data_IF_280875785555
#
_entry.id   IF_280875785555
#
_cell.length_a   1.000
_cell.length_b   1.000
_cell.length_c   1.000
_cell.angle_alpha   90.00
_cell.angle_beta   90.00
_cell.angle_gamma   90.00
#
_symmetry.space_group_name_H-M   'P 1'
#
loop_
_entity.id
_entity.type
_entity.pdbx_description
1 polymer ?
#
# COMPACT_ATOMS: atom_id res chain seq x y z
N UNK A 1 1.32 -9.15 -12.78
CA UNK A 1 1.93 -7.73 -12.01
C UNK A 1 0.72 -6.62 -11.99
N UNK A 2 0.97 -6.02 -11.32
CA UNK A 2 0.37 -4.37 -11.58
C UNK A 2 1.61 -3.32 -11.92
N UNK A 3 0.92 -3.02 -13.05
CA UNK A 3 1.82 -1.49 -13.87
C UNK A 3 1.29 -0.64 -14.41
N UNK A 4 1.91 0.48 -14.17
CA UNK A 4 1.53 1.55 -14.24
C UNK A 4 2.69 2.25 -15.36
N UNK A 5 2.23 2.55 -17.40
CA UNK A 5 2.93 2.22 -17.94
C UNK A 5 2.62 3.57 -18.92
N UNK A 6 3.20 4.41 -18.99
CA UNK A 6 4.13 5.88 -19.29
C UNK A 6 2.82 6.83 -18.56
N UNK A 7 2.38 6.80 -17.38
CA UNK A 7 1.54 6.81 -16.75
C UNK A 7 1.60 8.65 -16.32
N UNK A 8 0.68 9.51 -17.35
CA UNK A 8 0.83 11.00 -17.21
C UNK A 8 -1.04 11.25 -16.55
N UNK A 9 -0.45 11.87 -15.39
CA UNK A 9 -2.06 12.63 -14.83
C UNK A 9 -1.97 14.03 -14.71
N UNK A 10 -2.78 14.85 -15.05
CA UNK A 10 -3.14 16.22 -14.64
C UNK A 10 -4.16 16.83 -13.92
N UNK A 11 -4.00 17.65 -13.11
CA UNK A 11 -5.69 17.80 -12.49
C UNK A 11 -5.61 19.80 -12.94
N UNK A 12 -6.47 19.86 -13.59
CA UNK A 12 -7.28 21.05 -14.34
C UNK A 12 -5.60 21.47 -15.03
N UNK A 13 -4.84 22.86 -14.88
CA UNK A 13 -3.51 22.93 -15.33
C UNK A 13 -2.42 22.34 -15.13
N UNK A 14 -2.56 21.84 -13.98
CA UNK A 14 -1.32 21.24 -13.29
C UNK A 14 -0.84 19.43 -13.94
N UNK A 15 0.42 19.20 -14.13
CA UNK A 15 0.56 18.42 -14.25
C UNK A 15 1.31 17.67 -13.19
N UNK A 16 0.85 16.64 -12.66
CA UNK A 16 1.09 15.68 -11.34
C UNK A 16 2.00 14.58 -12.05
N UNK A 17 1.87 14.15 -12.22
CA UNK A 17 2.61 12.87 -13.33
C UNK A 17 2.99 12.78 -14.60
N UNK A 18 4.34 12.38 -15.27
CA UNK A 18 4.50 12.66 -15.90
C UNK A 18 5.38 11.76 -16.92
N UNK A 19 4.14 10.90 -17.56
CA UNK A 19 4.81 9.81 -18.38
C UNK A 19 5.21 8.78 -17.07
N UNK A 20 5.20 8.48 -16.36
CA UNK A 20 5.72 7.61 -15.50
C UNK A 20 5.42 6.07 -15.40
N UNK A 21 6.69 5.26 -14.85
CA UNK A 21 6.10 3.43 -15.14
C UNK A 21 7.15 3.20 -14.13
N UNK A 22 6.09 1.95 -13.65
CA UNK A 22 6.08 1.61 -12.44
C UNK A 22 5.41 0.31 -12.37
N UNK A 23 6.38 -1.16 -11.99
CA UNK A 23 6.00 -2.13 -11.68
C UNK A 23 5.54 -2.42 -9.99
N UNK A 24 4.94 -3.38 -9.82
CA UNK A 24 4.68 -3.65 -8.55
C UNK A 24 4.92 -5.39 -8.88
N UNK A 25 6.04 -5.97 -8.38
CA UNK A 25 6.30 -7.39 -8.29
C UNK A 25 5.52 -8.73 -7.31
N UNK A 26 4.69 -9.33 -7.25
CA UNK A 26 4.26 -10.51 -6.70
C UNK A 26 4.79 -10.93 -5.73
N UNK A 27 4.80 -11.06 -4.43
CA UNK A 27 6.18 -11.19 -3.53
C UNK A 27 7.02 -10.06 -2.74
N UNK A 28 7.08 -9.25 -3.56
CA UNK A 28 7.85 -8.05 -2.85
C UNK A 28 7.05 -6.67 -2.30
N UNK A 29 7.67 -6.06 -1.28
CA UNK A 29 7.61 -4.69 -1.21
C UNK A 29 8.21 -3.31 -1.82
N UNK A 30 7.60 -2.41 -2.53
CA UNK A 30 8.05 -1.68 -3.07
C UNK A 30 7.80 -0.47 -2.08
N UNK A 31 8.51 0.54 -1.65
CA UNK A 31 8.55 1.97 -1.03
C UNK A 31 8.54 2.76 -2.19
N UNK A 32 7.76 3.87 -2.35
CA UNK A 32 7.56 4.72 -2.27
C UNK A 32 8.09 5.85 -1.56
N UNK A 33 9.06 6.78 -1.86
CA UNK A 33 9.47 7.75 -1.70
C UNK A 33 9.50 9.08 -1.89
N UNK A 34 9.71 10.07 -1.65
CA UNK A 34 9.58 11.24 -2.19
C UNK A 34 8.90 12.74 -1.55
N UNK A 35 9.14 13.57 -1.87
CA UNK A 35 8.60 15.30 -1.52
C UNK A 35 7.03 15.18 -1.13
N UNK A 36 6.76 15.63 0.10
CA UNK A 36 5.50 16.33 -0.41
C UNK A 36 4.92 16.94 -1.59
N UNK A 37 3.87 16.39 -2.02
CA UNK A 37 3.28 16.98 -3.60
C UNK A 37 4.08 16.34 -4.30
N UNK A 38 5.29 15.32 -4.30
CA UNK A 38 5.46 14.60 -5.76
C UNK A 38 5.27 14.13 -6.11
N UNK A 39 3.19 13.32 -6.04
CA UNK A 39 2.33 12.41 -6.59
C UNK A 39 2.20 11.40 -5.96
N UNK A 40 2.82 10.81 -4.97
CA UNK A 40 3.18 9.28 -4.38
C UNK A 40 1.45 9.27 -4.15
N UNK A 41 0.60 9.57 -3.34
CA UNK A 41 -0.66 9.21 -3.21
C UNK A 41 -1.71 9.46 -4.80
N UNK A 42 -1.36 10.44 -5.77
CA UNK A 42 -1.70 10.65 -6.88
C UNK A 42 -1.50 9.25 -8.15
N UNK A 43 -0.29 8.50 -7.69
CA UNK A 43 0.12 7.72 -8.26
C UNK A 43 -0.50 5.92 -7.46
N UNK A 44 -0.36 6.23 -6.31
CA UNK A 44 -1.15 5.15 -5.93
C UNK A 44 -3.08 5.02 -6.34
N UNK A 45 -3.30 6.42 -6.17
CA UNK A 45 -5.07 6.55 -6.55
C UNK A 45 -5.08 6.12 -7.48
N UNK A 46 -4.19 6.09 -8.48
CA UNK A 46 -4.29 5.55 -10.39
C UNK A 46 -4.17 4.04 -10.16
N UNK A 47 -3.16 3.48 -9.13
CA UNK A 47 -2.98 2.73 -9.57
C UNK A 47 -3.96 1.13 -8.68
N UNK A 48 -4.79 2.29 -7.83
CA UNK A 48 -5.53 1.80 -7.65
C UNK A 48 -7.21 1.63 -8.20
N UNK A 49 -7.27 2.34 -9.09
CA UNK A 49 -7.98 2.45 -10.52
C UNK A 49 -9.13 3.71 -10.12
N UNK A 50 -8.85 4.63 -8.66
CA UNK A 50 -9.94 5.67 -8.52
C UNK A 50 -10.30 7.01 -9.88
N UNK A 51 -9.44 6.66 -10.63
CA UNK A 51 -9.65 7.37 -11.83
C UNK A 51 -10.24 6.98 -13.12
N UNK A 52 -10.64 5.64 -12.92
CA UNK A 52 -11.64 4.81 -14.13
C UNK A 52 -13.06 4.73 -13.27
N UNK A 53 -14.16 4.48 -14.44
CA UNK A 53 -15.42 4.76 -13.72
C UNK A 53 -16.10 5.90 -14.03
N UNK A 54 -17.31 5.73 -13.43
CA UNK A 54 -18.35 7.48 -13.68
C UNK A 54 -18.36 8.28 -12.80
N UNK A 55 -17.38 8.06 -11.71
CA UNK A 55 -17.39 8.87 -10.49
C UNK A 55 -15.80 9.56 -10.85
N UNK A 56 -15.42 9.21 -12.04
CA UNK A 56 -13.70 10.22 -11.89
C UNK A 56 -14.21 11.46 -12.22
N UNK A 57 -13.33 11.86 -11.65
CA UNK A 57 -13.06 13.49 -11.56
C UNK A 57 -13.39 13.69 -12.80
N UNK A 58 -13.97 14.78 -13.20
CA UNK A 58 -14.58 15.76 -14.63
C UNK A 58 -12.95 16.50 -14.72
N UNK A 59 -12.22 16.89 -14.09
CA UNK A 59 -11.12 17.55 -14.47
C UNK A 59 -9.84 17.03 -14.19
N UNK A 60 -9.52 15.18 -14.24
CA UNK A 60 -8.56 14.80 -13.62
C UNK A 60 -8.57 14.34 -15.58
N UNK A 61 -7.47 14.36 -16.35
CA UNK A 61 -7.21 13.84 -17.10
C UNK A 61 -5.89 12.74 -17.04
N UNK A 62 -6.05 11.85 -18.11
CA UNK A 62 -4.76 10.45 -17.56
C UNK A 62 -4.58 10.25 -19.25
N UNK A 63 -3.11 9.94 -19.19
CA UNK A 63 -2.40 9.54 -20.18
C UNK A 63 -2.05 8.06 -19.91
N UNK A 64 -1.52 7.34 -20.72
CA UNK A 64 -0.72 6.38 -20.47
C UNK A 64 -2.17 4.98 -20.22
N UNK A 65 -1.29 3.80 -19.11
CA UNK A 65 -2.58 2.70 -18.75
C UNK A 65 -1.92 2.10 -17.80
N UNK A 66 -2.58 1.43 -16.60
CA UNK A 66 -3.01 0.62 -15.78
C UNK A 66 -3.35 -0.67 -15.87
N UNK A 67 -2.24 -1.60 -15.63
CA UNK A 67 -2.64 -2.99 -16.05
C UNK A 67 -2.77 -3.81 -14.72
N UNK A 68 -3.70 -4.23 -14.43
CA UNK A 68 -3.77 -5.44 -13.42
C UNK A 68 -3.72 -6.97 -14.48
N UNK A 69 -2.63 -7.95 -13.53
CA UNK A 69 -2.41 -9.30 -14.27
C UNK A 69 -3.07 -8.96 -15.37
N UNK A 70 -2.38 -8.49 -16.40
CA UNK A 70 -2.44 -8.30 -17.80
C UNK A 70 -3.54 -7.74 -18.26
N UNK A 71 -4.63 -7.70 -17.56
CA UNK A 71 -6.00 -6.87 -17.87
C UNK A 71 -5.93 -5.47 -17.71
N UNK A 72 -6.29 -4.21 -18.62
CA UNK A 72 -6.41 -3.05 -18.14
C UNK A 72 -7.81 -2.69 -17.18
N UNK A 73 -7.11 -2.16 -16.15
CA UNK A 73 -8.35 -1.42 -14.94
C UNK A 73 -9.51 -1.48 -15.02
N UNK A 74 -10.06 -0.45 -16.52
CA UNK A 74 -10.81 0.10 -16.61
C UNK A 74 -11.80 -0.96 -17.13
N UNK A 75 -11.45 -2.08 -17.22
CA UNK A 75 -11.90 -3.55 -17.96
C UNK A 75 -12.35 -3.83 -16.68
N UNK A 76 -11.96 -3.83 -15.61
CA UNK A 76 -12.22 -5.21 -14.13
C UNK A 76 -13.69 -4.30 -13.74
N UNK A 77 -14.22 -5.33 -13.74
CA UNK A 77 -15.25 -4.68 -12.30
C UNK A 77 -14.97 -4.50 -10.94
N UNK A 78 -15.87 -3.96 -10.25
CA UNK A 78 -15.33 -3.36 -9.28
C UNK A 78 -15.22 -4.53 -8.36
N UNK A 79 -15.83 -5.86 -8.27
CA UNK A 79 -16.06 -6.59 -7.33
C UNK A 79 -14.95 -7.55 -7.66
N UNK A 80 -14.42 -7.91 -8.64
CA UNK A 80 -13.16 -8.60 -9.27
C UNK A 80 -11.99 -7.53 -9.14
N UNK A 81 -12.20 -6.69 -9.16
CA UNK A 81 -11.26 -5.71 -8.43
C UNK A 81 -10.36 -5.55 -6.99
N UNK A 82 -11.83 -5.64 -6.53
CA UNK A 82 -11.95 -5.69 -5.05
C UNK A 82 -11.15 -6.69 -4.32
N UNK A 83 -11.17 -8.11 -5.00
CA UNK A 83 -10.67 -9.08 -4.61
C UNK A 83 -9.18 -9.39 -4.67
N UNK A 84 -9.02 -8.35 -6.08
CA UNK A 84 -7.24 -8.73 -6.49
C UNK A 84 -5.94 -7.48 -6.00
N UNK A 85 -7.04 -6.43 -5.41
CA UNK A 85 -6.54 -5.23 -4.71
C UNK A 85 -7.23 -4.42 -3.51
N UNK A 86 -6.21 -4.56 -2.62
CA UNK A 86 -6.74 -3.81 -1.50
C UNK A 86 -6.12 -2.15 -0.92
N UNK A 87 -6.82 -1.25 -0.41
CA UNK A 87 -6.19 0.23 -0.18
C UNK A 87 -6.29 0.59 1.23
N UNK A 88 -4.98 0.95 1.54
CA UNK A 88 -5.50 1.26 3.24
C UNK A 88 -4.83 2.91 2.46
N UNK A 89 -5.52 3.61 3.10
CA UNK A 89 -5.89 5.21 2.62
C UNK A 89 -4.78 5.95 4.16
N UNK A 90 -4.51 7.00 3.97
CA UNK A 90 -3.42 7.42 5.15
C UNK A 90 -4.47 8.16 5.71
N UNK A 91 -5.75 8.17 6.07
CA UNK A 91 -6.92 8.54 6.29
C UNK A 91 -8.38 7.80 6.49
N UNK A 92 -8.31 6.59 7.42
CA UNK A 92 -9.84 6.07 7.36
C UNK A 92 -10.60 6.26 8.55
N UNK A 93 -11.42 7.31 8.73
CA UNK A 93 -12.32 7.35 10.32
C UNK A 93 -13.76 6.96 10.06
N UNK A 94 -13.81 6.19 10.58
CA UNK A 94 -15.18 5.03 9.97
C UNK A 94 -16.38 6.51 9.99
N UNK A 95 -17.20 6.52 9.11
CA UNK A 95 -18.29 7.64 9.51
C UNK A 95 -19.77 7.29 10.33
N UNK A 96 -19.93 5.67 10.79
CA UNK A 96 -20.46 5.42 11.74
C UNK A 96 -19.62 4.33 12.82
N UNK A 97 -19.98 4.44 14.24
CA UNK A 97 -19.49 3.94 15.06
C UNK A 97 -19.44 2.16 15.25
N UNK A 98 -18.68 1.72 14.80
CA UNK A 98 -18.30 0.23 14.27
C UNK A 98 -17.92 -0.31 15.56
N UNK A 99 -17.88 -1.80 15.43
CA UNK A 99 -17.03 -2.32 16.14
C UNK A 99 -15.82 -3.12 15.74
N UNK A 100 -14.72 -2.92 16.01
CA UNK A 100 -13.28 -3.15 15.57
C UNK A 100 -14.22 -4.82 14.48
N UNK A 101 -14.48 -5.20 14.98
CA UNK A 101 -14.78 -6.78 14.26
C UNK A 101 -15.82 -6.76 12.84
N UNK A 102 -16.69 -5.41 13.06
CA UNK A 102 -17.01 -5.68 11.87
C UNK A 102 -16.70 -4.80 11.30
N UNK A 103 -15.76 -3.41 11.59
CA UNK A 103 -14.93 -2.50 10.33
C UNK A 103 -14.09 -3.34 9.88
N UNK A 104 -13.43 -4.64 10.53
CA UNK A 104 -12.67 -5.45 9.82
C UNK A 104 -13.61 -6.71 8.82
N UNK A 105 -14.80 -6.95 8.88
CA UNK A 105 -15.43 -7.56 8.78
C UNK A 105 -16.14 -7.42 6.94
N UNK A 106 -16.08 -5.93 6.98
CA UNK A 106 -16.23 -5.43 5.41
C UNK A 106 -15.06 -5.62 4.43
N UNK A 107 -14.14 -5.71 5.10
CA UNK A 107 -12.98 -6.56 3.98
C UNK A 107 -13.03 -7.73 3.62
N UNK A 108 -14.83 -8.71 3.83
CA UNK A 108 -14.50 -9.70 3.12
C UNK A 108 -16.15 -9.62 2.53
N UNK A 109 -16.60 -8.23 2.41
CA UNK A 109 -17.60 -8.17 1.34
C UNK A 109 -17.18 -8.56 0.10
N UNK A 110 -16.18 -7.94 -0.68
CA UNK A 110 -16.11 -8.40 -2.07
C UNK A 110 -16.06 -9.93 -2.00
N UNK A 111 -15.98 -10.79 -1.26
CA UNK A 111 -15.95 -12.57 -1.52
C UNK A 111 -17.60 -13.15 -0.68
N UNK A 112 -18.32 -12.03 -0.32
CA UNK A 112 -19.88 -12.77 -0.54
C UNK A 112 -20.64 -12.99 -1.69
N UNK A 113 -20.76 -14.50 -2.00
CA UNK A 113 -21.61 -15.04 -3.31
C UNK A 113 -23.44 -14.52 -3.38
N UNK A 114 -23.43 -13.86 -2.05
CA UNK A 114 -25.40 -13.08 -2.13
C UNK A 114 -24.91 -12.45 -1.16
N UNK A 115 -25.95 -11.33 -1.46
CA UNK A 115 -26.35 -9.87 -0.86
C UNK A 115 -26.24 -10.41 0.41
N UNK A 116 -24.74 -10.17 1.16
CA UNK A 116 -24.61 -9.92 2.51
C UNK A 116 -24.63 -11.80 3.50
N UNK A 117 -24.51 -12.66 3.44
CA UNK A 117 -23.90 -13.77 3.48
C UNK A 117 -22.91 -13.95 3.82
N UNK A 118 -22.48 -13.58 5.63
CA UNK A 118 -21.39 -13.54 6.08
C UNK A 118 -21.08 -15.25 6.41
N UNK A 119 -20.36 -15.65 5.50
CA UNK A 119 -20.14 -17.40 6.38
C UNK A 119 -19.00 -17.77 7.57
N UNK A 120 -18.84 -18.21 8.41
CA UNK A 120 -18.43 -18.74 9.85
C UNK A 120 -16.56 -18.97 9.22
N UNK A 121 -16.36 -18.77 7.99
CA UNK A 121 -14.91 -18.86 7.93
C UNK A 121 -14.78 -17.32 7.62
N UNK A 122 -15.25 -16.54 7.50
CA UNK A 122 -15.22 -15.30 7.25
C UNK A 122 -14.88 -14.89 9.18
N UNK A 123 -15.43 -15.07 10.20
CA UNK A 123 -15.43 -14.14 11.31
C UNK A 123 -14.23 -15.04 11.66
N UNK A 124 -13.36 -16.27 11.49
CA UNK A 124 -12.39 -16.81 11.67
C UNK A 124 -11.12 -15.93 10.66
N UNK A 125 -11.60 -15.84 9.74
CA UNK A 125 -10.84 -14.89 9.14
C UNK A 125 -10.62 -13.44 9.23
N UNK A 126 -11.44 -12.53 9.96
CA UNK A 126 -11.43 -11.20 10.63
C UNK A 126 -10.57 -11.53 12.24
N UNK A 127 -10.93 -12.37 13.22
CA UNK A 127 -10.14 -12.58 14.25
C UNK A 127 -8.37 -12.73 13.43
N UNK A 128 -8.47 -13.51 12.99
CA UNK A 128 -6.85 -13.91 12.29
C UNK A 128 -5.98 -12.76 11.73
N UNK A 129 -7.09 -11.99 10.87
CA UNK A 129 -6.31 -10.47 10.40
C UNK A 129 -6.28 -9.21 11.45
N UNK A 130 -7.04 -9.58 12.57
CA UNK A 130 -7.17 -8.41 13.77
C UNK A 130 -5.53 -8.68 14.62
N UNK A 131 -5.29 -10.48 14.59
CA UNK A 131 -4.21 -11.06 15.52
C UNK A 131 -3.05 -10.90 14.77
N UNK A 132 -3.11 -10.42 13.10
CA UNK A 132 -1.80 -10.54 12.58
C UNK A 132 -1.66 -8.88 12.35
N UNK A 133 -2.55 -8.30 12.45
CA UNK A 133 -2.64 -6.88 12.68
C UNK A 133 -2.21 -6.01 13.80
N UNK A 134 -1.71 -6.47 14.87
CA UNK A 134 -1.70 -6.27 16.53
C UNK A 134 -2.70 -5.71 17.24
N UNK A 135 -4.07 -6.37 16.68
CA UNK A 135 -5.14 -5.07 16.96
C UNK A 135 -6.22 -6.65 17.15
N UNK A 136 -5.77 -7.62 17.96
CA UNK A 136 -6.68 -8.74 18.44
C UNK A 136 -7.47 -8.50 19.96
N UNK A 137 -6.46 -7.55 20.84
CA UNK A 137 -7.20 -7.05 22.04
C UNK A 137 -8.08 -6.00 21.85
N UNK A 138 -8.37 -5.53 20.67
CA UNK A 138 -9.04 -4.67 20.36
C UNK A 138 -10.78 -5.33 19.79
N UNK A 139 -10.43 -6.13 19.47
CA UNK A 139 -11.88 -6.76 18.92
C UNK A 139 -12.85 -6.82 20.09
N UNK A 140 -14.28 -6.33 19.69
CA UNK A 140 -15.21 -5.56 20.26
C UNK A 140 -15.39 -4.40 20.84
N UNK A 141 -13.99 -3.95 20.45
CA UNK A 141 -14.16 -2.17 21.12
C UNK A 141 -15.13 -1.66 19.82
N UNK A 142 -15.92 -0.30 20.40
CA UNK A 142 -15.95 0.75 19.66
C UNK A 142 -14.74 1.56 18.62
N UNK A 143 -15.02 1.44 17.35
CA UNK A 143 -13.56 2.19 17.12
C UNK A 143 -13.82 3.88 16.81
N UNK A 144 -14.59 4.37 17.67
CA UNK A 144 -14.95 5.77 17.96
C UNK A 144 -13.99 6.42 18.97
N UNK A 145 -13.78 4.93 20.11
CA UNK A 145 -13.63 5.16 21.16
C UNK A 145 -10.94 4.62 21.42
N UNK A 146 -10.95 4.62 19.95
CA UNK A 146 -9.55 4.00 19.60
C UNK A 146 -8.73 5.13 19.27
N UNK A 147 -7.18 5.06 19.80
CA UNK A 147 -6.44 5.78 19.60
C UNK A 147 -6.57 5.73 18.27
N UNK A 148 -5.76 7.40 17.36
CA UNK A 148 -4.91 6.93 16.09
C UNK A 148 -4.30 5.69 15.69
N UNK A 149 -3.49 5.36 16.66
CA UNK A 149 -3.08 4.02 16.25
C UNK A 149 -3.46 2.75 16.49
N UNK A 150 -4.42 2.70 16.97
CA UNK A 150 -5.51 1.75 17.45
C UNK A 150 -6.37 1.28 16.13
N UNK A 151 -6.93 2.39 16.02
CA UNK A 151 -7.35 2.85 14.87
C UNK A 151 -6.70 2.43 13.25
N UNK A 152 -5.49 2.55 13.62
CA UNK A 152 -4.89 2.22 11.62
C UNK A 152 -4.63 0.80 11.95
N UNK A 153 -4.35 -0.48 13.29
CA UNK A 153 -3.94 -1.14 13.29
C UNK A 153 -5.30 -2.20 12.51
N UNK A 154 -6.52 -1.15 12.95
CA UNK A 154 -7.74 -2.37 12.76
C UNK A 154 -8.20 -1.58 11.45
N UNK A 155 -7.86 -0.79 10.88
CA UNK A 155 -7.54 -0.71 9.41
C UNK A 155 -7.22 -1.66 8.64
N UNK A 156 -5.71 -1.83 9.09
CA UNK A 156 -4.71 -2.63 8.25
C UNK A 156 -5.19 -4.12 8.35
N UNK A 157 -5.80 -4.32 9.69
CA UNK A 157 -6.14 -6.08 9.97
C UNK A 157 -7.83 -5.86 8.58
N UNK A 158 -8.46 -5.14 8.32
CA UNK A 158 -9.74 -4.95 7.43
C UNK A 158 -9.11 -4.78 6.03
N UNK A 159 -7.69 -4.50 5.77
CA UNK A 159 -7.43 -4.93 4.18
C UNK A 159 -6.87 -6.03 4.27
N UNK A 160 -6.08 -6.82 5.08
CA UNK A 160 -5.45 -7.64 5.85
C UNK A 160 -6.37 -8.66 5.22
N UNK A 161 -7.63 -9.01 5.59
CA UNK A 161 -9.42 -9.35 5.76
C UNK A 161 -9.57 -9.41 4.26
N UNK A 162 -9.32 -8.07 3.56
CA UNK A 162 -10.09 -8.41 2.08
C UNK A 162 -9.08 -9.74 1.41
N UNK A 163 -7.81 -9.36 1.66
CA UNK A 163 -6.35 -9.98 0.65
C UNK A 163 -6.55 -11.37 1.47
N UNK A 164 -7.12 -11.96 2.13
CA UNK A 164 -7.30 -13.13 2.89
C UNK A 164 -7.11 -14.35 1.53
N UNK A 165 -5.84 -15.07 1.92
CA UNK A 165 -5.89 -16.46 0.82
C UNK A 165 -6.84 -17.63 0.58
N UNK A 166 -7.92 -17.55 -0.37
CA UNK A 166 -8.81 -18.47 -0.24
C UNK A 166 -8.39 -19.53 -0.27
N UNK A 167 -7.19 -20.07 -1.26
CA UNK A 167 -6.23 -21.33 -1.15
C UNK A 167 -4.89 -21.29 -0.71
N UNK A 168 -4.72 -22.25 -0.69
CA UNK A 168 -2.90 -22.15 -0.06
C UNK A 168 -2.23 -21.21 -1.29
N UNK A 169 -1.22 -19.82 -0.89
CA UNK A 169 -1.54 -19.15 -1.59
C UNK A 169 0.57 -19.36 -2.64
N UNK A 170 0.64 -20.57 -2.32
CA UNK A 170 1.45 -21.11 -3.08
C UNK A 170 0.89 -22.06 -4.52
N UNK A 171 -0.09 -21.91 -4.41
CA UNK A 171 -0.78 -22.47 -5.41
C UNK A 171 -0.25 -21.59 -6.96
N UNK A 172 0.41 -22.34 -7.59
CA UNK A 172 1.10 -21.83 -8.65
C UNK A 172 -0.17 -21.05 -9.85
N UNK A 173 -1.33 -21.46 -9.59
CA UNK A 173 -2.23 -20.62 -10.59
C UNK A 173 -3.30 -19.66 -10.26
N UNK A 174 -3.26 -19.49 -8.66
CA UNK A 174 -3.35 -18.04 -7.94
C UNK A 174 -3.45 -16.75 -8.32
N UNK A 175 -4.10 -16.05 -9.24
CA UNK A 175 -3.85 -15.04 -9.66
C UNK A 175 -3.04 -13.79 -8.75
N UNK A 176 -1.82 -13.39 -8.84
CA UNK A 176 -1.31 -12.29 -7.92
C UNK A 176 -2.29 -11.16 -7.43
N UNK A 177 -2.12 -10.84 -6.01
CA UNK A 177 -2.84 -9.70 -5.27
C UNK A 177 -1.94 -8.77 -4.99
N UNK A 178 -2.44 -7.23 -4.88
CA UNK A 178 -1.89 -6.60 -4.01
C UNK A 178 -2.37 -5.43 -3.67
N UNK A 179 -1.44 -5.25 -2.66
CA UNK A 179 -1.70 -4.36 -1.05
C UNK A 179 -0.74 -2.82 -1.76
N UNK A 180 -1.89 -1.96 -1.35
CA UNK A 180 -1.51 -0.56 -1.46
C UNK A 180 -1.83 0.11 -0.50
N UNK A 181 -0.78 0.91 0.32
CA UNK A 181 -0.39 1.18 1.26
C UNK A 181 0.26 2.64 1.62
N UNK A 182 -1.03 4.04 1.74
CA UNK A 182 -0.89 5.22 1.76
C UNK A 182 -0.45 5.52 3.19
N UNK A 183 0.74 5.98 3.12
CA UNK A 183 1.19 6.19 4.87
C UNK A 183 0.93 5.62 5.97
N UNK A 184 1.05 4.41 5.84
CA UNK A 184 0.58 3.69 6.84
C UNK A 184 0.94 3.58 8.03
N UNK A 185 2.35 3.84 8.24
CA UNK A 185 3.19 4.58 9.66
C UNK A 185 2.77 5.77 10.44
N UNK A 186 2.50 6.77 9.85
CA UNK A 186 1.87 7.80 10.05
C UNK A 186 1.16 8.11 11.85
N UNK A 187 0.27 7.06 11.93
CA UNK A 187 -0.33 7.34 13.45
C UNK A 187 0.33 6.16 14.23
N UNK A 188 1.36 5.95 14.00
CA UNK A 188 2.21 4.48 15.12
C UNK A 188 3.19 4.67 15.72
N UNK A 189 3.57 4.62 16.77
CA UNK A 189 4.95 4.47 17.48
C UNK A 189 5.98 3.59 16.49
N UNK A 190 7.23 4.12 16.98
CA UNK A 190 7.95 3.32 16.35
C UNK A 190 7.98 2.15 16.08
N UNK A 191 7.70 0.83 17.50
CA UNK A 191 7.63 -0.23 17.83
C UNK A 191 6.11 -0.81 16.31
N UNK A 192 5.05 -0.25 16.52
CA UNK A 192 4.33 -0.70 15.62
C UNK A 192 4.81 -0.02 14.14
N UNK A 193 5.32 0.91 13.94
CA UNK A 193 5.81 1.16 12.34
C UNK A 193 6.65 -0.06 12.10
N UNK A 194 7.47 -0.57 12.96
CA UNK A 194 8.58 -1.70 12.85
C UNK A 194 7.90 -2.82 12.31
N UNK A 195 6.71 -3.18 13.64
CA UNK A 195 6.05 -4.35 13.43
C UNK A 195 5.32 -4.30 11.74
N UNK A 196 4.57 -3.51 11.51
CA UNK A 196 3.23 -3.40 10.53
C UNK A 196 4.21 -3.78 9.29
N UNK A 197 5.21 -2.81 9.19
CA UNK A 197 6.20 -2.92 8.16
C UNK A 197 6.49 -4.41 7.66
N UNK A 198 6.98 -5.07 9.26
CA UNK A 198 7.78 -6.28 9.34
C UNK A 198 6.55 -7.27 8.87
N UNK A 199 5.17 -7.22 9.27
CA UNK A 199 4.09 -8.29 9.18
C UNK A 199 3.81 -8.15 7.35
N UNK A 200 4.14 -6.77 6.95
CA UNK A 200 4.14 -6.37 5.30
C UNK A 200 4.88 -7.48 4.60
N UNK A 201 6.22 -7.57 5.25
CA UNK A 201 7.39 -7.96 4.09
C UNK A 201 7.20 -9.55 4.38
N UNK A 202 6.55 -10.18 5.53
CA UNK A 202 6.57 -11.33 5.40
C UNK A 202 4.99 -11.53 4.86
N UNK A 203 4.17 -11.11 4.92
CA UNK A 203 2.51 -11.63 4.22
C UNK A 203 3.05 -11.27 2.69
N UNK A 204 3.98 -10.47 2.49
CA UNK A 204 4.40 -9.82 0.69
C UNK A 204 4.72 -11.37 0.45
N UNK A 205 5.80 -11.93 1.04
CA UNK A 205 6.29 -13.42 0.65
C UNK A 205 5.24 -14.38 0.70
N UNK A 206 4.65 -15.13 1.76
CA UNK A 206 3.96 -15.62 2.31
C UNK A 206 2.76 -16.15 1.14
N UNK A 207 2.22 -14.56 1.15
CA UNK A 207 0.76 -14.59 0.30
C UNK A 207 1.15 -14.21 -1.07
N UNK A 208 2.08 -14.21 -2.11
CA UNK A 208 2.49 -13.79 -3.07
C UNK A 208 2.44 -12.20 -3.64
N UNK A 209 2.24 -11.34 -2.48
CA UNK A 209 1.41 -10.19 -2.59
C UNK A 209 2.37 -8.86 -3.39
N UNK A 210 1.98 -8.85 -4.78
CA UNK A 210 2.69 -7.30 -4.68
C UNK A 210 2.14 -6.04 -3.81
N UNK A 211 3.11 -5.78 -3.55
CA UNK A 211 3.30 -4.53 -2.08
C UNK A 211 3.37 -2.89 -2.67
N UNK A 212 2.94 -2.02 -2.32
CA UNK A 212 3.21 -0.69 -2.45
C UNK A 212 3.10 0.05 -1.39
N UNK A 213 3.90 0.46 -0.61
CA UNK A 213 3.74 1.29 0.19
C UNK A 213 4.27 2.74 0.28
N UNK A 214 3.36 3.95 0.29
CA UNK A 214 4.25 5.15 0.70
C UNK A 214 4.81 5.19 2.10
N UNK A 215 5.70 5.50 2.42
CA UNK A 215 6.59 5.89 3.40
C UNK A 215 7.15 7.79 3.32
N UNK A 216 7.50 7.88 4.45
CA UNK A 216 8.19 9.20 5.10
C UNK A 216 9.88 9.14 5.15
N UNK A 217 10.40 8.02 6.08
CA UNK A 217 11.23 7.46 6.63
C UNK A 217 12.02 6.64 5.67
N UNK A 218 13.13 7.46 4.87
CA UNK A 218 14.08 6.54 3.81
C UNK A 218 14.52 5.20 4.92
N UNK A 219 15.02 5.45 5.73
CA UNK A 219 15.53 4.34 6.49
C UNK A 219 14.78 3.09 6.67
N UNK A 220 13.26 3.51 7.27
CA UNK A 220 11.90 2.32 7.18
C UNK A 220 12.44 1.86 6.03
N UNK A 221 12.17 2.63 4.77
CA UNK A 221 11.83 2.20 3.49
C UNK A 221 13.07 1.48 3.54
N UNK A 222 14.11 1.62 3.58
CA UNK A 222 15.76 0.21 3.23
C UNK A 222 15.35 -0.68 4.10
N UNK A 223 15.05 -0.39 5.16
CA UNK A 223 15.24 -1.85 6.04
C UNK A 223 14.05 -2.60 5.90
N UNK A 224 12.08 -2.62 5.30
CA UNK A 224 11.48 -2.89 5.12
C UNK A 224 11.24 -2.82 3.84
N UNK A 225 11.72 -2.56 3.13
CA UNK A 225 11.26 -3.16 1.60
C UNK A 225 12.16 -3.92 0.40
N UNK A 226 12.04 -4.52 -0.17
CA UNK A 226 12.37 -4.90 -1.43
C UNK A 226 13.28 -4.24 -2.10
N UNK A 227 12.04 -2.94 -2.88
CA UNK A 227 12.74 -2.50 -3.73
C UNK A 227 12.33 -0.98 -3.04
N UNK A 228 12.90 0.01 -3.55
CA UNK A 228 12.63 1.91 -3.64
C UNK A 228 12.47 2.20 -4.90
N UNK A 229 11.62 3.08 -4.96
CA UNK A 229 11.38 4.25 -6.12
C UNK A 229 11.45 5.44 -5.20
N UNK A 230 12.34 6.18 -5.78
CA UNK A 230 12.25 7.70 -5.38
C UNK A 230 11.63 8.50 -6.83
N UNK A 231 9.98 9.06 -5.97
CA UNK A 231 9.38 10.52 -7.04
C UNK A 231 9.91 11.61 -6.76
N UNK A 232 9.86 11.97 -7.87
CA UNK A 232 10.27 13.60 -7.89
C UNK A 232 9.62 14.41 -9.35
N UNK A 233 9.33 15.17 -8.83
CA UNK A 233 8.52 16.26 -10.13
C UNK A 233 7.43 15.46 -10.69
N UNK A 234 6.86 14.40 -10.15
CA UNK A 234 5.62 13.51 -11.16
C UNK A 234 6.45 12.44 -11.63
N UNK A 235 7.89 12.24 -11.94
CA UNK A 235 8.74 11.53 -12.31
C UNK A 235 9.30 10.20 -11.55
N UNK A 236 9.89 9.03 -12.07
CA UNK A 236 10.43 7.96 -11.03
C UNK A 236 11.94 8.50 -11.14
N UNK A 237 12.43 9.53 -10.21
CA UNK A 237 13.91 9.38 -10.28
C UNK A 237 14.66 8.59 -10.39
N UNK A 238 14.70 7.54 -9.64
CA UNK A 238 15.32 6.15 -9.73
C UNK A 238 14.49 4.85 -8.95
N UNK A 239 14.64 4.06 -9.58
CA UNK A 239 13.77 2.14 -9.11
C UNK A 239 14.85 1.49 -8.84
N UNK A 240 15.05 0.58 -7.90
CA UNK A 240 15.52 -0.74 -7.65
C UNK A 240 15.77 -0.82 -6.50
N UNK A 241 16.94 -2.11 -6.45
CA UNK A 241 17.04 -2.21 -4.73
C UNK A 241 17.55 -1.31 -3.65
N UNK A 242 17.09 -1.50 -2.18
CA UNK A 242 17.58 -0.21 -1.63
C UNK A 242 18.92 0.16 -1.48
N UNK A 243 20.10 -0.88 -1.90
CA UNK A 243 21.31 -0.39 -1.63
C UNK A 243 21.95 -0.13 -3.34
N UNK A 244 21.50 0.20 -4.70
CA UNK A 244 21.04 0.58 -5.35
C UNK A 244 20.69 2.34 -5.71
N UNK A 245 19.54 2.46 -4.63
CA UNK A 245 18.48 3.14 -4.74
C UNK A 245 18.97 4.50 -3.39
N UNK A 246 19.30 3.86 -2.43
CA UNK A 246 19.73 4.89 -0.93
C UNK A 246 21.05 5.42 -1.48
N UNK A 247 21.37 6.31 -2.05
CA UNK A 247 22.55 7.49 -2.89
C UNK A 247 22.82 8.24 -2.40
N UNK A 248 23.85 9.12 -1.32
CA UNK A 248 23.34 10.45 -1.30
C UNK A 248 22.76 11.49 -2.21
N UNK A 249 23.79 11.39 -3.70
CA UNK A 249 23.35 12.39 -4.58
C UNK A 249 21.91 12.05 -5.02
N UNK A 250 21.10 10.67 -5.14
CA UNK A 250 19.74 10.53 -5.39
C UNK A 250 18.76 11.03 -4.10
N UNK A 251 19.32 10.74 -3.13
CA UNK A 251 18.14 11.26 -1.66
C UNK A 251 18.38 13.08 -2.19
N UNK A 252 19.52 13.43 -2.16
CA UNK A 252 19.78 15.07 -2.43
C UNK A 252 18.70 15.10 -3.48
N UNK A 253 18.98 15.23 -4.57
CA UNK A 253 18.47 15.24 -5.47
C UNK A 253 16.85 15.31 -5.57
N UNK A 254 16.44 14.29 -4.85
CA UNK A 254 15.16 13.71 -4.31
C UNK A 254 14.45 14.47 -3.58
N UNK A 255 15.24 14.82 -2.34
CA UNK A 255 14.52 15.65 -1.29
C UNK A 255 15.05 17.01 -1.20
N UNK A 256 16.30 17.57 -1.43
CA UNK A 256 16.66 18.89 -1.60
C UNK A 256 17.40 19.00 -0.82
N UNK A 257 18.12 18.04 -0.06
CA UNK A 257 19.13 18.57 1.49
C UNK A 257 19.91 17.11 1.15
N UNK A 258 21.51 17.64 1.48
CA UNK A 258 22.28 16.42 1.94
C UNK A 258 22.32 15.70 2.79
N UNK A 259 22.77 13.84 2.16
CA UNK A 259 22.98 13.20 3.69
C UNK A 259 23.94 12.57 3.47
N UNK A 260 24.54 11.54 4.74
CA UNK A 260 25.58 10.91 4.39
C UNK A 260 25.25 9.37 4.88
N UNK A 261 25.30 8.53 4.40
CA UNK A 261 25.14 7.18 4.64
C UNK A 261 26.49 6.66 5.90
N UNK A 262 25.63 5.75 7.20
CA UNK A 262 26.67 4.97 8.17
C UNK A 262 26.52 3.90 7.79
N UNK A 263 26.74 3.02 7.52
CA UNK A 263 27.20 1.81 7.60
C UNK A 263 27.19 1.28 8.89
N UNK A 264 25.90 -0.18 9.41
CA UNK A 264 25.78 -0.37 10.66
C UNK A 264 26.84 -2.01 10.68
N UNK A 265 27.67 -2.38 10.06
CA UNK A 265 28.34 -3.32 10.32
C UNK A 265 27.73 -4.73 10.67
N UNK A 266 26.45 -4.76 10.44
CA UNK A 266 26.22 -6.17 10.39
C UNK A 266 25.12 -6.51 9.18
N UNK A 267 25.64 -6.10 8.29
CA UNK A 267 24.54 -6.72 7.17
C UNK A 267 23.37 -6.41 6.75
N UNK A 268 23.06 -4.93 8.02
CA UNK A 268 21.61 -4.35 7.69
C UNK A 268 22.12 -3.18 6.59
N UNK A 269 21.28 -2.53 5.80
CA UNK A 269 21.47 -1.37 5.30
C UNK A 269 21.89 -0.12 5.63
N UNK A 270 22.50 0.38 5.42
CA UNK A 270 22.98 1.96 5.92
C UNK A 270 22.02 2.59 6.43
N UNK A 271 22.36 3.66 7.51
CA UNK A 271 21.44 4.60 7.81
C UNK A 271 21.73 5.99 7.05
N UNK A 272 20.83 6.74 6.79
CA UNK A 272 21.01 7.72 6.17
C UNK A 272 20.83 8.67 7.46
N UNK A 273 21.50 9.58 7.49
CA UNK A 273 21.27 10.83 8.43
C UNK A 273 21.84 11.90 7.40
N UNK A 274 21.32 13.55 7.87
CA UNK A 274 21.54 14.57 7.14
C UNK A 274 23.18 15.02 7.45
N UNK A 275 23.63 15.67 6.49
CA UNK A 275 25.43 15.74 6.31
C UNK A 275 25.95 16.98 7.21
#
# INVERSE_FOLDING_TARGET
MLIADRLSIARGRTEVLRGLSLRLVPGAVTALLGRNGAGKSTLLKALAGEFHGAGAARQVRLGGRVTLNGAALEHLGAAALARLRAVLPQAAQPAFPFVADELVMLGRYPHTRRAGAIAVRDHEIVRKSLVLAGAGALAGRDVTTLSGGELARVQFARVLAQLWPEHDARDAGAAPRYLLLDEPTAALDLAHQHHLLGTVRELARDWRLGVLTIVHDPNLAARHADRVALLADGEVLAEGTPAEVMRPALIERCFGFAVKMIETGDGAPPVMVPA
#
